data_IF_140543996816
#
_entry.id   IF_140543996816
#
_cell.length_a   1.000
_cell.length_b   1.000
_cell.length_c   1.000
_cell.angle_alpha   90.00
_cell.angle_beta   90.00
_cell.angle_gamma   90.00
#
_symmetry.space_group_name_H-M   'P 1'
#
loop_
_entity.id
_entity.type
_entity.pdbx_description
1 polymer ?
#
# COMPACT_ATOMS: atom_id res chain seq x y z
N UNK A 1 36.27 -20.25 -16.31
CA UNK A 1 35.60 -21.19 -15.48
C UNK A 1 34.24 -19.84 -15.38
N UNK A 2 33.44 -20.44 -14.66
CA UNK A 2 31.87 -19.90 -15.01
C UNK A 2 31.98 -18.34 -14.53
N UNK A 3 31.74 -17.27 -15.27
CA UNK A 3 31.21 -16.01 -14.94
C UNK A 3 30.18 -15.51 -14.51
N UNK A 4 29.35 -16.48 -13.63
CA UNK A 4 27.95 -16.82 -13.28
C UNK A 4 28.22 -15.59 -12.30
N UNK A 5 27.21 -14.86 -12.18
CA UNK A 5 27.12 -13.53 -10.83
C UNK A 5 26.35 -14.18 -10.27
N UNK A 6 26.79 -13.75 -8.94
CA UNK A 6 26.54 -14.15 -7.62
C UNK A 6 24.75 -14.27 -7.39
N UNK A 7 24.04 -15.29 -6.96
CA UNK A 7 22.46 -14.50 -6.52
C UNK A 7 22.00 -13.59 -6.24
N UNK A 8 20.47 -12.62 -6.56
CA UNK A 8 20.50 -11.84 -6.09
C UNK A 8 19.92 -12.07 -4.57
N UNK A 9 20.29 -10.91 -3.50
CA UNK A 9 20.35 -11.19 -2.53
C UNK A 9 19.05 -10.77 -2.05
N UNK A 10 17.82 -10.61 -2.44
CA UNK A 10 16.95 -10.76 -2.11
C UNK A 10 15.66 -11.77 -3.01
N UNK A 11 16.03 -12.31 -4.02
CA UNK A 11 15.13 -13.45 -3.96
C UNK A 11 14.72 -13.99 -3.18
N UNK A 12 13.41 -14.27 -2.97
CA UNK A 12 12.37 -15.06 -2.19
C UNK A 12 13.34 -16.34 -1.88
N UNK A 13 13.08 -17.18 -0.92
CA UNK A 13 13.44 -18.37 0.10
C UNK A 13 13.26 -19.09 -1.03
N UNK A 14 12.35 -19.59 -1.43
CA UNK A 14 11.76 -20.80 -2.45
C UNK A 14 12.30 -20.18 -4.04
N UNK A 15 12.52 -18.85 -4.42
CA UNK A 15 13.01 -18.79 -5.60
C UNK A 15 14.65 -18.70 -5.77
N UNK A 16 15.31 -18.59 -4.81
CA UNK A 16 16.69 -18.84 -4.74
C UNK A 16 16.46 -20.20 -4.42
N UNK A 17 16.46 -21.10 -3.49
CA UNK A 17 16.33 -22.47 -3.35
C UNK A 17 16.46 -23.07 -4.74
N UNK A 18 15.14 -22.57 -6.03
CA UNK A 18 15.40 -23.19 -6.97
C UNK A 18 16.30 -22.77 -7.78
N UNK A 19 16.86 -21.58 -7.72
CA UNK A 19 17.44 -20.80 -8.19
C UNK A 19 19.08 -21.49 -8.19
N UNK A 20 19.47 -21.99 -7.37
CA UNK A 20 20.62 -22.81 -6.61
C UNK A 20 20.97 -23.96 -7.15
N UNK A 21 19.62 -24.86 -7.02
CA UNK A 21 19.49 -26.39 -7.52
C UNK A 21 19.50 -26.01 -9.23
N UNK A 22 19.03 -25.04 -9.53
CA UNK A 22 19.31 -24.68 -11.15
C UNK A 22 20.83 -24.84 -11.39
N UNK A 23 21.65 -23.34 -10.64
CA UNK A 23 22.71 -23.52 -10.86
C UNK A 23 23.97 -24.56 -10.80
N UNK A 24 23.25 -25.54 -9.67
CA UNK A 24 24.10 -26.99 -9.36
C UNK A 24 24.41 -27.98 -10.66
N UNK A 25 22.85 -28.19 -10.83
CA UNK A 25 22.90 -28.89 -12.37
C UNK A 25 23.33 -28.33 -14.09
N UNK A 26 23.40 -26.91 -13.77
CA UNK A 26 24.14 -26.36 -15.18
C UNK A 26 25.56 -26.13 -14.89
N UNK A 27 26.18 -26.36 -13.69
CA UNK A 27 27.38 -26.22 -13.43
C UNK A 27 28.00 -27.60 -13.86
N UNK A 28 27.26 -28.69 -13.23
CA UNK A 28 27.74 -30.08 -13.35
C UNK A 28 28.16 -30.59 -15.27
N UNK A 29 26.96 -29.48 -16.02
CA UNK A 29 27.28 -29.46 -17.62
C UNK A 29 28.43 -29.27 -17.59
N UNK A 30 29.25 -28.50 -17.09
CA UNK A 30 31.00 -27.89 -17.20
C UNK A 30 30.76 -27.03 -18.88
N UNK A 31 29.73 -26.92 -19.15
CA UNK A 31 29.77 -25.99 -20.01
C UNK A 31 29.72 -24.79 -20.15
N UNK A 32 30.28 -23.46 -20.77
CA UNK A 32 29.91 -22.26 -20.97
C UNK A 32 28.63 -21.67 -21.03
N UNK A 33 28.51 -20.22 -20.49
CA UNK A 33 26.38 -20.11 -20.58
C UNK A 33 26.07 -19.89 -21.91
N UNK A 34 26.88 -18.80 -22.37
CA UNK A 34 26.51 -18.80 -23.92
C UNK A 34 26.50 -20.40 -25.36
N UNK A 35 27.63 -20.90 -25.05
CA UNK A 35 27.39 -22.13 -25.81
C UNK A 35 25.58 -23.13 -25.07
N UNK A 36 25.64 -22.96 -23.89
CA UNK A 36 24.34 -23.26 -23.64
C UNK A 36 23.03 -22.99 -24.01
N UNK A 37 23.10 -21.59 -23.90
CA UNK A 37 22.15 -21.06 -24.43
C UNK A 37 21.91 -20.90 -25.82
N UNK A 38 22.77 -20.90 -26.44
CA UNK A 38 22.78 -21.24 -27.96
C UNK A 38 22.44 -22.78 -28.61
N UNK A 39 22.40 -24.17 -27.69
CA UNK A 39 21.98 -25.04 -27.74
C UNK A 39 20.61 -25.17 -26.96
N UNK A 40 19.97 -24.15 -26.03
CA UNK A 40 18.87 -24.09 -25.95
C UNK A 40 18.13 -23.18 -26.32
N UNK A 41 18.49 -22.70 -27.74
CA UNK A 41 18.16 -21.45 -28.48
C UNK A 41 16.87 -20.56 -27.86
N UNK A 42 17.74 -20.38 -27.07
CA UNK A 42 17.59 -18.81 -26.20
C UNK A 42 18.42 -17.60 -26.03
N UNK A 43 18.04 -16.44 -25.49
CA UNK A 43 18.88 -15.48 -25.21
C UNK A 43 19.94 -15.74 -24.50
N UNK A 44 21.13 -15.79 -24.12
CA UNK A 44 22.08 -15.73 -23.28
C UNK A 44 21.54 -14.73 -22.07
N UNK A 45 21.57 -13.29 -21.85
CA UNK A 45 20.52 -12.66 -20.81
C UNK A 45 19.45 -13.26 -20.07
N UNK A 46 18.66 -14.38 -21.13
CA UNK A 46 17.35 -15.17 -20.47
C UNK A 46 17.91 -16.20 -20.01
N UNK A 47 19.11 -16.74 -19.80
CA UNK A 47 19.52 -18.13 -19.61
C UNK A 47 20.23 -17.57 -17.96
N UNK A 48 20.70 -16.18 -17.84
CA UNK A 48 21.18 -15.78 -17.14
C UNK A 48 20.36 -15.42 -15.74
N UNK A 49 18.98 -15.13 -16.44
CA UNK A 49 18.05 -14.68 -15.65
C UNK A 49 17.18 -16.10 -14.98
N UNK A 50 17.08 -16.60 -15.06
CA UNK A 50 16.72 -18.37 -14.78
C UNK A 50 17.89 -18.21 -13.70
N UNK A 51 19.20 -18.62 -14.50
CA UNK A 51 19.81 -19.11 -13.54
C UNK A 51 20.32 -18.05 -12.14
N UNK A 52 20.20 -16.70 -12.00
CA UNK A 52 19.98 -15.57 -11.68
C UNK A 52 18.73 -15.89 -10.64
N UNK A 53 17.64 -16.95 -10.95
CA UNK A 53 16.50 -16.92 -9.85
C UNK A 53 15.51 -15.51 -10.17
N UNK A 54 15.89 -14.34 -10.64
CA UNK A 54 14.77 -13.60 -11.01
C UNK A 54 14.33 -13.69 -12.25
N UNK A 55 14.38 -14.78 -12.99
CA UNK A 55 12.71 -14.99 -14.07
C UNK A 55 12.91 -16.78 -13.77
N UNK A 56 11.55 -17.05 -13.53
CA UNK A 56 11.37 -19.13 -13.36
C UNK A 56 11.46 -19.61 -14.91
N UNK A 57 11.99 -20.34 -15.42
CA UNK A 57 11.95 -21.16 -16.64
C UNK A 57 10.71 -21.95 -16.86
N UNK A 58 9.91 -22.26 -17.94
CA UNK A 58 9.04 -23.05 -18.06
C UNK A 58 9.42 -24.61 -17.62
N UNK A 59 8.56 -25.59 -16.90
CA UNK A 59 9.13 -27.27 -16.99
C UNK A 59 9.84 -27.54 -17.71
N UNK A 60 9.67 -27.48 -19.30
CA UNK A 60 10.01 -28.24 -20.59
C UNK A 60 11.68 -28.21 -20.32
N UNK A 61 11.73 -26.74 -20.21
CA UNK A 61 13.03 -26.14 -20.25
C UNK A 61 14.45 -26.89 -18.93
N UNK A 62 13.50 -27.29 -17.62
CA UNK A 62 14.20 -27.85 -16.22
C UNK A 62 14.42 -29.53 -17.14
N UNK A 63 13.24 -30.03 -17.43
CA UNK A 63 13.29 -31.66 -18.11
C UNK A 63 14.41 -31.27 -19.03
N UNK A 64 14.73 -30.51 -19.91
CA UNK A 64 15.49 -30.71 -21.27
C UNK A 64 17.08 -30.51 -20.35
N UNK A 65 17.12 -29.94 -19.63
CA UNK A 65 18.12 -29.92 -19.08
C UNK A 65 18.72 -31.25 -17.73
N UNK A 66 17.99 -31.89 -17.67
CA UNK A 66 18.20 -33.62 -17.17
C UNK A 66 18.62 -33.85 -18.38
N UNK A 67 17.65 -34.42 -18.98
CA UNK A 67 18.33 -34.99 -20.42
C UNK A 67 19.97 -34.81 -21.00
N UNK A 68 19.94 -33.39 -21.15
CA UNK A 68 21.45 -33.04 -21.24
C UNK A 68 22.71 -33.18 -20.15
N UNK A 69 22.25 -33.29 -19.06
CA UNK A 69 23.00 -34.11 -17.97
C UNK A 69 23.81 -35.47 -18.31
N UNK A 70 21.93 -36.20 -18.64
CA UNK A 70 22.23 -37.50 -18.63
C UNK A 70 23.16 -37.85 -19.96
N UNK A 71 23.07 -37.17 -21.49
CA UNK A 71 23.75 -37.51 -22.50
C UNK A 71 24.91 -37.06 -22.25
N UNK A 72 25.32 -35.93 -21.74
CA UNK A 72 27.55 -35.13 -22.07
C UNK A 72 27.95 -35.96 -21.23
N UNK A 73 27.27 -36.47 -19.86
CA UNK A 73 27.99 -36.79 -18.64
C UNK A 73 27.16 -37.72 -17.84
N UNK A 74 26.46 -38.45 -18.37
CA UNK A 74 25.41 -39.87 -18.00
C UNK A 74 24.96 -39.15 -16.32
N UNK A 75 24.67 -38.70 -16.41
CA UNK A 75 24.54 -38.05 -14.64
C UNK A 75 22.76 -38.59 -14.72
N UNK A 76 21.72 -39.32 -14.16
CA UNK A 76 20.74 -39.66 -14.25
C UNK A 76 20.39 -39.08 -13.01
N UNK A 77 19.46 -37.61 -12.83
CA UNK A 77 18.72 -37.34 -12.11
C UNK A 77 17.71 -38.01 -11.50
N UNK A 78 17.69 -38.62 -10.22
CA UNK A 78 16.53 -39.80 -9.70
C UNK A 78 15.46 -39.56 -9.75
N UNK A 79 14.36 -40.36 -9.74
CA UNK A 79 12.66 -39.53 -9.80
C UNK A 79 12.29 -39.07 -8.34
N UNK A 80 13.04 -39.61 -7.38
CA UNK A 80 12.50 -38.93 -6.35
C UNK A 80 12.93 -36.99 -6.03
N UNK A 81 14.22 -36.91 -6.78
CA UNK A 81 15.07 -35.82 -7.05
C UNK A 81 14.38 -34.80 -8.06
N UNK A 82 14.20 -35.51 -9.12
CA UNK A 82 13.00 -34.50 -9.82
C UNK A 82 11.92 -34.08 -9.55
N UNK A 83 10.94 -34.79 -8.57
CA UNK A 83 9.54 -34.42 -8.00
C UNK A 83 9.98 -33.50 -7.17
N UNK A 84 11.52 -33.53 -6.06
CA UNK A 84 11.66 -32.54 -4.83
C UNK A 84 12.32 -30.92 -6.01
N UNK A 85 12.63 -30.91 -7.08
CA UNK A 85 12.96 -29.61 -7.67
C UNK A 85 11.62 -29.61 -8.34
N UNK A 86 10.46 -30.05 -8.87
CA UNK A 86 9.42 -29.99 -9.40
C UNK A 86 8.74 -28.82 -7.94
N UNK A 87 8.82 -29.81 -6.73
CA UNK A 87 8.48 -29.20 -6.12
C UNK A 87 8.87 -27.41 -5.33
N UNK A 88 10.35 -27.32 -5.48
CA UNK A 88 10.70 -25.89 -5.98
C UNK A 88 10.42 -25.17 -6.83
N UNK A 89 10.34 -25.58 -7.76
CA UNK A 89 9.36 -25.04 -9.20
C UNK A 89 8.73 -24.10 -9.11
N UNK A 90 7.63 -25.21 -8.47
CA UNK A 90 5.94 -24.63 -8.03
C UNK A 90 5.85 -23.90 -7.35
N UNK A 91 7.08 -23.82 -5.95
CA UNK A 91 6.51 -22.77 -5.38
C UNK A 91 7.18 -21.44 -5.74
N UNK A 92 8.48 -21.36 -6.19
CA UNK A 92 9.22 -20.26 -6.83
C UNK A 92 8.09 -19.49 -8.13
N UNK A 93 7.44 -20.69 -9.22
CA UNK A 93 6.51 -19.95 -9.42
C UNK A 93 5.37 -18.81 -8.74
N UNK A 94 4.62 -19.79 -7.50
CA UNK A 94 3.78 -19.14 -6.63
C UNK A 94 4.35 -17.50 -6.63
N UNK A 95 5.43 -17.78 -5.69
CA UNK A 95 5.70 -16.42 -5.34
C UNK A 95 6.53 -15.41 -5.96
N UNK A 96 7.02 -15.58 -7.02
CA UNK A 96 7.57 -14.72 -7.85
C UNK A 96 6.37 -13.75 -8.75
N UNK A 97 5.00 -15.00 -9.35
CA UNK A 97 4.19 -13.79 -9.98
C UNK A 97 3.07 -13.00 -8.86
N UNK A 98 3.32 -13.36 -7.83
CA UNK A 98 2.35 -12.40 -6.98
C UNK A 98 3.43 -11.29 -6.58
N UNK A 99 4.92 -11.57 -6.50
CA UNK A 99 5.80 -10.26 -6.41
C UNK A 99 5.44 -9.38 -7.35
N UNK A 100 5.34 -10.27 -8.73
CA UNK A 100 5.71 -8.86 -10.07
C UNK A 100 4.07 -8.14 -10.03
N UNK A 101 3.06 -9.01 -9.77
CA UNK A 101 1.84 -8.17 -9.57
C UNK A 101 1.73 -7.25 -8.41
N UNK A 102 1.79 -7.42 -7.24
CA UNK A 102 2.38 -6.64 -6.13
C UNK A 102 3.38 -5.23 -6.41
N UNK A 103 4.03 -5.29 -7.27
CA UNK A 103 4.59 -4.17 -7.88
C UNK A 103 4.30 -3.12 -8.46
N UNK A 104 3.88 -4.04 -9.25
CA UNK A 104 3.17 -3.41 -10.62
C UNK A 104 1.90 -3.06 -10.21
N UNK A 105 1.02 -3.33 -9.37
CA UNK A 105 -0.15 -2.78 -8.43
C UNK A 105 0.27 -1.44 -8.04
N UNK A 106 1.11 -1.70 -6.96
CA UNK A 106 1.69 -0.79 -6.46
C UNK A 106 2.53 0.67 -7.40
N UNK A 107 2.76 0.37 -7.90
CA UNK A 107 3.37 1.31 -9.10
C UNK A 107 2.26 1.78 -9.82
N UNK A 108 1.02 1.40 -10.66
CA UNK A 108 -0.33 1.69 -10.86
C UNK A 108 -0.72 3.02 -9.95
N UNK A 109 -1.19 2.58 -8.73
CA UNK A 109 -1.50 3.16 -7.51
C UNK A 109 -0.59 4.30 -7.17
N UNK A 110 0.87 4.70 -7.56
CA UNK A 110 1.61 5.95 -7.18
C UNK A 110 1.13 6.84 -8.15
N UNK A 111 1.78 6.52 -9.52
CA UNK A 111 1.20 7.25 -10.90
C UNK A 111 -0.28 7.67 -10.52
N UNK A 112 -1.14 6.80 -10.35
CA UNK A 112 -2.30 7.52 -10.24
C UNK A 112 -2.23 8.67 -9.09
N UNK A 113 -1.75 8.40 -7.90
CA UNK A 113 -1.54 9.74 -6.70
C UNK A 113 -1.06 10.59 -7.29
N UNK A 114 0.28 10.45 -8.24
CA UNK A 114 1.08 11.51 -8.42
C UNK A 114 0.62 12.43 -10.06
N UNK A 115 -0.48 12.01 -10.45
CA UNK A 115 -1.44 12.84 -11.62
C UNK A 115 -2.15 13.80 -10.55
N UNK A 116 -2.83 13.02 -9.67
CA UNK A 116 -3.73 13.48 -8.87
C UNK A 116 -2.85 14.88 -8.09
N UNK A 117 -2.03 14.95 -7.37
CA UNK A 117 -1.09 15.58 -6.94
C UNK A 117 -0.96 17.10 -7.64
N UNK A 118 -0.46 16.64 -8.85
CA UNK A 118 -0.26 17.75 -10.39
C UNK A 118 -1.10 18.05 -10.44
N UNK A 119 -2.32 17.26 -10.48
CA UNK A 119 -3.64 18.36 -11.39
C UNK A 119 -4.24 19.20 -9.49
N UNK A 120 -4.24 19.10 -8.63
CA UNK A 120 -4.23 19.62 -7.66
C UNK A 120 -3.35 20.51 -7.62
N UNK A 121 -2.07 20.63 -7.28
CA UNK A 121 -1.45 21.56 -7.46
C UNK A 121 -1.21 23.05 -8.37
N UNK A 122 -1.62 22.59 -10.18
CA UNK A 122 -1.85 23.44 -11.21
C UNK A 122 -3.27 23.80 -10.73
N UNK A 123 -4.41 23.43 -10.05
CA UNK A 123 -5.39 24.22 -9.42
C UNK A 123 -5.39 25.17 -8.57
N UNK A 124 -4.29 24.75 -7.51
CA UNK A 124 -3.95 25.90 -6.79
C UNK A 124 -3.45 27.09 -6.98
N UNK A 125 -2.14 26.98 -7.91
CA UNK A 125 -1.43 28.50 -8.34
C UNK A 125 -2.87 28.86 -9.28
N UNK A 126 -4.07 28.67 -9.86
CA UNK A 126 -4.88 29.32 -10.35
C UNK A 126 -5.44 29.89 -9.80
N UNK A 127 -6.19 29.43 -8.86
CA UNK A 127 -7.03 29.91 -7.77
C UNK A 127 -6.13 30.58 -7.04
N UNK A 128 -4.75 30.36 -6.42
CA UNK A 128 -4.00 31.45 -5.87
C UNK A 128 -3.84 32.94 -7.00
N UNK A 129 -3.79 33.03 -7.64
CA UNK A 129 -3.62 33.87 -8.85
C UNK A 129 -4.73 34.74 -9.11
N UNK A 130 -5.83 34.09 -8.93
CA UNK A 130 -6.83 34.65 -9.33
C UNK A 130 -7.69 35.27 -7.95
N UNK A 131 -7.32 34.65 -6.81
CA UNK A 131 -7.65 35.18 -5.09
C UNK A 131 -7.15 36.35 -5.47
N UNK A 132 -5.67 36.49 -5.91
CA UNK A 132 -4.78 37.85 -5.21
C UNK A 132 -5.12 38.76 -6.62
N UNK A 133 -5.71 38.59 -7.90
CA UNK A 133 -6.50 39.35 -8.68
C UNK A 133 -7.63 40.02 -8.14
N UNK A 134 -8.48 39.31 -7.71
CA UNK A 134 -9.42 39.85 -7.04
C UNK A 134 -9.26 40.87 -5.79
N UNK A 135 -8.43 40.39 -5.02
CA UNK A 135 -8.07 41.39 -3.89
C UNK A 135 -8.21 42.41 -4.27
N UNK A 136 -6.44 42.60 -5.33
CA UNK A 136 -6.53 43.82 -5.91
C UNK A 136 -7.50 44.79 -6.65
N UNK A 137 -8.50 43.93 -7.26
CA UNK A 137 -9.84 44.44 -7.42
C UNK A 137 -10.83 45.05 -6.50
N UNK A 138 -10.73 44.50 -5.53
CA UNK A 138 -11.28 45.37 -3.91
C UNK A 138 -10.80 46.08 -3.65
N UNK A 139 -9.58 46.31 -3.44
CA UNK A 139 -8.85 47.46 -3.12
C UNK A 139 -8.89 48.67 -3.98
N UNK A 140 -8.64 48.03 -5.42
CA UNK A 140 -8.85 49.64 -6.28
C UNK A 140 -10.38 50.13 -6.01
N UNK A 141 -11.57 49.19 -5.61
CA UNK A 141 -12.69 50.22 -5.42
C UNK A 141 -12.92 50.60 -4.07
N UNK A 142 -12.41 49.93 -3.20
CA UNK A 142 -12.14 50.63 -1.81
C UNK A 142 -11.66 52.18 -1.85
N UNK A 143 -10.29 52.29 -2.35
CA UNK A 143 -9.83 53.57 -2.82
C UNK A 143 -10.79 54.73 -3.35
N UNK A 144 -11.58 54.15 -4.71
CA UNK A 144 -12.47 54.75 -4.92
C UNK A 144 -13.59 55.25 -4.03
N UNK A 145 -14.23 54.33 -3.92
CA UNK A 145 -15.13 54.84 -2.52
C UNK A 145 -14.97 55.59 -1.73
N UNK A 146 -13.49 55.28 -0.88
CA UNK A 146 -12.97 56.73 -0.41
C UNK A 146 -12.74 57.97 -0.82
N UNK A 147 -12.71 58.08 -1.78
CA UNK A 147 -12.09 59.37 -2.48
C UNK A 147 -13.52 59.80 -2.94
N UNK A 148 -14.64 59.22 -3.47
CA UNK A 148 -16.04 59.63 -3.86
C UNK A 148 -16.34 59.95 -2.03
N UNK A 149 -16.43 59.46 -0.83
CA UNK A 149 -16.82 59.97 0.47
C UNK A 149 -16.18 61.28 0.65
N UNK A 150 -14.93 61.39 0.38
CA UNK A 150 -14.15 62.58 0.66
C UNK A 150 -14.67 63.94 -0.21
N UNK A 151 -15.02 63.63 -1.30
CA UNK A 151 -15.57 64.44 -2.40
C UNK A 151 -17.09 65.23 -2.16
N UNK A 152 -18.15 64.05 -1.64
CA UNK A 152 -19.34 64.52 -0.95
C UNK A 152 -19.08 65.62 -0.28
N UNK A 153 -17.89 65.26 0.92
CA UNK A 153 -17.83 65.86 1.86
C UNK A 153 -17.94 67.34 1.91
N UNK A 154 -16.56 67.59 0.66
CA UNK A 154 -16.42 69.21 0.38
C UNK A 154 -17.30 69.67 -0.93
N UNK A 155 -17.76 69.47 -1.43
CA UNK A 155 -19.38 70.15 -2.44
C UNK A 155 -20.46 70.16 -2.53
N UNK A 156 -20.90 71.08 -3.26
CA UNK A 156 -22.42 71.23 -3.76
C UNK A 156 -22.59 70.92 -4.70
N UNK A 157 -23.38 69.77 -5.12
CA UNK A 157 -23.78 68.80 -6.28
C UNK A 157 -23.78 69.44 -7.48
N UNK A 158 -22.30 69.22 -8.56
CA UNK A 158 -22.51 68.90 -10.12
C UNK A 158 -22.43 68.18 -10.54
N UNK A 159 -22.85 67.19 -10.27
CA UNK A 159 -23.20 65.64 -10.99
C UNK A 159 -24.74 65.19 -10.53
N UNK A 160 -24.91 64.28 -11.40
CA UNK A 160 -26.42 63.76 -11.01
C UNK A 160 -25.82 62.27 -10.12
N UNK A 161 -26.76 62.56 -9.00
CA UNK A 161 -26.92 61.42 -7.91
C UNK A 161 -26.05 61.20 -7.14
N UNK A 162 -24.85 61.30 -6.72
CA UNK A 162 -23.59 60.68 -6.50
C UNK A 162 -23.72 59.44 -5.41
N UNK A 163 -25.02 59.79 -5.01
CA UNK A 163 -25.55 58.28 -3.85
C UNK A 163 -25.61 57.39 -4.80
N UNK A 164 -26.18 56.89 -5.65
CA UNK A 164 -26.52 56.00 -6.58
C UNK A 164 -25.39 55.89 -6.76
N UNK A 165 -24.17 56.65 -7.59
CA UNK A 165 -23.09 55.57 -7.76
C UNK A 165 -22.48 54.98 -7.12
N UNK A 166 -22.63 55.62 -5.63
CA UNK A 166 -21.35 55.51 -4.05
C UNK A 166 -22.07 53.57 -4.17
N UNK A 167 -23.34 53.59 -4.00
CA UNK A 167 -24.36 52.60 -3.77
C UNK A 167 -23.56 51.23 -4.23
N UNK A 168 -23.80 52.15 -6.12
CA UNK A 168 -23.37 50.76 -7.17
C UNK A 168 -21.93 50.11 -6.92
N UNK A 169 -21.03 50.94 -6.12
CA UNK A 169 -19.48 50.67 -6.19
C UNK A 169 -19.56 49.41 -5.38
N UNK A 170 -20.53 50.07 -3.88
CA UNK A 170 -20.23 49.37 -3.02
C UNK A 170 -21.19 48.53 -3.08
N UNK A 171 -22.05 47.92 -3.90
CA UNK A 171 -22.71 46.62 -4.33
C UNK A 171 -21.98 45.64 -5.37
N UNK A 172 -21.03 46.18 -6.02
CA UNK A 172 -20.05 45.90 -6.56
C UNK A 172 -18.62 44.87 -5.59
N UNK A 173 -18.43 45.77 -5.00
CA UNK A 173 -17.05 45.38 -3.69
C UNK A 173 -17.71 44.30 -3.18
N UNK A 174 -18.99 44.14 -3.06
CA UNK A 174 -19.80 43.41 -2.07
C UNK A 174 -20.17 42.08 -2.44
N UNK A 175 -20.59 42.27 -3.99
CA UNK A 175 -19.87 40.75 -4.63
C UNK A 175 -18.98 40.54 -5.14
N UNK A 176 -17.69 41.02 -5.47
CA UNK A 176 -16.38 40.67 -5.38
C UNK A 176 -15.92 39.96 -3.94
N UNK A 177 -16.33 40.47 -2.82
CA UNK A 177 -16.11 40.49 -1.42
C UNK A 177 -16.50 38.59 -1.13
N UNK A 178 -17.87 38.60 -1.62
CA UNK A 178 -18.41 37.16 -1.47
C UNK A 178 -18.01 36.47 -2.71
N UNK A 179 -17.25 36.62 -3.49
CA UNK A 179 -16.74 35.28 -4.43
C UNK A 179 -15.40 35.22 -4.27
N UNK A 180 -14.41 36.16 -3.51
CA UNK A 180 -13.40 36.09 -3.03
C UNK A 180 -13.44 34.94 -1.76
N UNK A 181 -14.43 35.39 -0.97
CA UNK A 181 -14.05 34.26 0.15
C UNK A 181 -14.88 32.62 -0.35
N UNK A 182 -15.72 32.37 -1.37
CA UNK A 182 -15.96 31.24 -1.94
C UNK A 182 -14.57 30.69 -2.69
N UNK A 183 -13.47 31.64 -3.28
CA UNK A 183 -12.42 31.36 -3.83
C UNK A 183 -11.67 30.96 -2.68
N UNK A 184 -11.33 31.30 -1.91
CA UNK A 184 -10.60 31.30 -0.49
C UNK A 184 -10.80 29.97 -0.01
N UNK A 185 -12.24 29.53 -0.17
CA UNK A 185 -12.21 28.37 0.57
C UNK A 185 -12.11 27.29 -0.34
N UNK A 186 -12.07 27.66 -1.50
CA UNK A 186 -12.04 26.44 -2.53
C UNK A 186 -10.64 25.94 -2.83
N UNK A 187 -9.28 27.32 -2.89
CA UNK A 187 -8.40 26.69 -2.64
C UNK A 187 -7.73 26.46 -1.35
N UNK A 188 -8.33 26.70 -0.36
CA UNK A 188 -7.86 25.71 1.22
C UNK A 188 -8.30 24.17 0.88
N UNK A 189 -9.52 23.77 0.25
CA UNK A 189 -10.00 22.16 0.31
C UNK A 189 -9.01 22.04 -1.18
N UNK A 190 -8.61 22.54 -2.27
CA UNK A 190 -7.57 22.55 -3.00
C UNK A 190 -5.96 21.82 -2.72
N UNK A 191 -5.54 22.46 -1.86
CA UNK A 191 -4.22 22.50 -0.81
C UNK A 191 -4.37 21.38 -0.31
N UNK A 192 -5.81 21.24 0.73
CA UNK A 192 -5.42 20.51 1.56
C UNK A 192 -5.37 18.57 0.47
N UNK A 193 -6.21 19.03 -0.26
CA UNK A 193 -6.27 17.59 -1.81
C UNK A 193 -4.73 17.55 -2.05
N UNK A 194 -4.00 18.41 -2.41
CA UNK A 194 -2.95 18.12 -3.20
C UNK A 194 -1.92 17.76 -1.62
N UNK A 195 -1.79 18.09 -0.54
CA UNK A 195 -0.79 17.78 0.23
C UNK A 195 -1.22 15.84 1.03
N UNK A 196 -2.60 15.61 0.87
CA UNK A 196 -3.17 14.41 0.95
C UNK A 196 -2.44 13.81 -0.49
N UNK A 197 -2.72 13.77 -1.54
CA UNK A 197 -1.92 13.16 -2.92
C UNK A 197 -0.45 12.83 -2.49
N UNK A 198 0.06 14.15 -2.55
CA UNK A 198 1.84 14.18 -2.01
C UNK A 198 1.98 13.31 -1.06
N UNK A 199 1.73 13.24 0.23
CA UNK A 199 1.10 12.16 1.18
C UNK A 199 1.43 10.78 1.32
N UNK A 200 -0.01 10.29 0.01
CA UNK A 200 0.19 8.87 -0.83
C UNK A 200 1.31 8.82 -1.70
N UNK A 201 1.81 9.52 -2.34
CA UNK A 201 3.20 9.36 -3.22
C UNK A 201 4.17 8.77 -2.01
N UNK A 202 4.28 9.44 -0.87
CA UNK A 202 5.50 9.23 -0.04
C UNK A 202 5.49 7.79 0.23
N UNK A 203 4.03 7.45 0.70
CA UNK A 203 3.79 6.49 1.35
C UNK A 203 3.51 5.29 0.57
N UNK A 204 3.84 5.09 -0.99
CA UNK A 204 3.64 4.17 -1.98
C UNK A 204 4.88 4.07 -2.43
N UNK A 205 5.68 5.15 -2.44
CA UNK A 205 7.30 5.17 -2.68
C UNK A 205 8.18 4.32 -1.84
N UNK A 206 7.48 4.56 -0.15
CA UNK A 206 8.51 3.67 0.77
C UNK A 206 7.75 2.26 0.87
N UNK A 207 7.03 2.08 0.12
CA UNK A 207 6.18 0.90 0.14
C UNK A 207 7.59 0.03 -0.59
N UNK A 208 7.16 0.34 -1.70
CA UNK A 208 7.92 0.13 -3.59
C UNK A 208 9.60 -0.23 -2.77
N UNK A 209 10.34 0.47 -2.18
CA UNK A 209 11.64 0.52 -1.59
C UNK A 209 11.29 -0.59 -0.75
N UNK A 210 10.48 -0.61 0.34
CA UNK A 210 10.58 -1.75 1.29
C UNK A 210 10.63 -2.78 0.40
N UNK A 211 9.94 -3.48 -0.72
CA UNK A 211 9.74 -4.53 -1.31
C UNK A 211 10.94 -4.65 -2.10
N UNK A 212 11.69 -3.89 -2.80
CA UNK A 212 12.83 -3.44 -3.35
C UNK A 212 14.43 -3.93 -2.34
N UNK A 213 14.10 -3.60 -0.90
CA UNK A 213 15.16 -3.67 -0.40
C UNK A 213 15.16 -5.01 0.08
N UNK A 214 13.51 -5.66 0.87
CA UNK A 214 13.65 -7.27 0.75
C UNK A 214 13.82 -8.20 -0.45
N UNK A 215 13.97 -7.40 -1.54
CA UNK A 215 14.47 -7.70 -2.77
C UNK A 215 16.43 -7.75 -2.50
N UNK A 216 17.16 -7.11 -1.51
CA UNK A 216 18.27 -6.37 -1.94
C UNK A 216 19.13 -6.74 -0.26
N UNK A 217 18.85 -6.71 0.62
CA UNK A 217 20.00 -6.89 1.64
C UNK A 217 20.59 -8.08 2.73
N UNK A 218 21.83 -7.94 2.56
CA UNK A 218 22.44 -8.96 3.26
C UNK A 218 22.23 -8.61 4.64
N UNK A 219 22.72 -9.48 5.38
CA UNK A 219 23.64 -9.67 6.59
C UNK A 219 23.74 -11.20 7.08
N UNK A 220 24.64 -11.31 7.65
CA UNK A 220 25.62 -12.70 7.59
C UNK A 220 24.53 -13.06 8.84
N UNK A 221 24.08 -14.71 8.49
CA UNK A 221 23.56 -15.80 9.42
C UNK A 221 23.98 -15.64 10.79
N UNK A 222 23.31 -15.73 11.77
CA UNK A 222 23.69 -16.46 12.56
C UNK A 222 23.27 -18.07 12.70
N UNK A 223 23.64 -19.06 13.35
CA UNK A 223 23.30 -20.40 13.14
C UNK A 223 21.84 -21.05 13.56
N UNK A 224 21.36 -22.03 12.62
CA UNK A 224 20.26 -22.75 13.46
C UNK A 224 19.50 -22.69 14.57
N UNK A 225 17.90 -21.89 14.28
CA UNK A 225 17.08 -22.63 14.48
C UNK A 225 15.99 -22.98 13.95
N UNK A 226 14.91 -23.68 13.87
CA UNK A 226 14.30 -25.01 13.25
C UNK A 226 12.93 -24.39 12.38
N UNK A 227 12.64 -24.83 11.47
CA UNK A 227 10.85 -25.08 10.92
C UNK A 227 10.15 -24.31 11.13
N UNK A 228 10.19 -22.63 11.05
CA UNK A 228 9.01 -21.96 11.35
C UNK A 228 9.35 -21.00 9.88
N UNK A 229 8.07 -20.29 9.48
CA UNK A 229 7.80 -19.79 8.83
C UNK A 229 8.17 -18.44 9.20
N UNK A 230 9.05 -17.44 8.22
CA UNK A 230 9.18 -16.32 8.22
C UNK A 230 8.83 -15.43 8.79
N UNK A 231 7.00 -15.35 8.33
CA UNK A 231 6.37 -14.52 9.19
C UNK A 231 6.09 -14.70 11.10
N UNK A 232 6.21 -16.13 11.18
CA UNK A 232 6.21 -16.25 12.46
C UNK A 232 7.36 -16.49 13.95
N UNK A 233 8.17 -16.08 12.74
CA UNK A 233 9.58 -16.17 13.76
C UNK A 233 9.53 -14.40 14.71
N UNK A 234 8.68 -13.68 14.50
CA UNK A 234 9.26 -12.37 15.65
C UNK A 234 7.84 -12.99 16.80
N UNK A 235 6.41 -13.61 16.54
CA UNK A 235 5.51 -14.29 17.44
C UNK A 235 6.69 -15.15 18.55
N UNK A 236 7.18 -16.15 18.26
CA UNK A 236 7.45 -16.69 18.94
C UNK A 236 8.47 -16.63 19.81
N UNK A 237 9.32 -15.19 19.01
CA UNK A 237 10.26 -15.14 20.14
C UNK A 237 10.17 -13.99 21.29
N UNK A 238 8.77 -13.67 21.49
CA UNK A 238 8.05 -12.94 22.54
C UNK A 238 7.11 -13.33 23.10
N UNK A 239 6.74 -14.41 23.45
CA UNK A 239 5.67 -15.35 24.21
C UNK A 239 4.36 -14.66 24.26
N UNK A 240 4.54 -13.55 23.36
CA UNK A 240 2.73 -12.95 23.37
C UNK A 240 2.00 -13.42 22.02
N UNK A 241 0.70 -14.01 22.03
CA UNK A 241 -0.42 -14.37 20.89
C UNK A 241 -0.89 -13.07 20.62
N UNK A 242 -0.61 -12.37 19.60
CA UNK A 242 -1.16 -11.42 19.19
C UNK A 242 -2.80 -11.39 19.19
N UNK A 243 -3.62 -10.41 19.03
CA UNK A 243 -4.97 -10.50 18.93
C UNK A 243 -5.36 -10.41 18.15
N UNK A 244 -6.04 -10.75 16.96
CA UNK A 244 -6.45 -10.26 15.28
C UNK A 244 -7.93 -10.44 15.70
N UNK A 245 -8.85 -9.19 15.16
CA UNK A 245 -10.38 -9.27 15.63
C UNK A 245 -10.94 -9.14 13.55
N UNK A 246 -11.18 -10.33 13.26
CA UNK A 246 -11.68 -10.86 12.20
C UNK A 246 -14.01 -9.85 12.24
N UNK A 247 -13.84 -9.34 11.15
CA UNK A 247 -15.27 -8.57 11.40
C UNK A 247 -15.84 -8.40 10.13
N UNK A 248 -16.83 -9.72 9.60
CA UNK A 248 -17.45 -10.02 8.41
C UNK A 248 -19.35 -10.55 8.38
N UNK A 249 -19.60 -10.19 7.91
CA UNK A 249 -21.27 -10.78 7.79
C UNK A 249 -21.28 -11.88 7.34
N UNK A 250 -20.29 -12.58 6.77
CA UNK A 250 -20.33 -13.94 5.87
C UNK A 250 -19.68 -14.92 6.56
N UNK A 251 -19.97 -15.70 6.94
CA UNK A 251 -19.46 -17.09 7.62
C UNK A 251 -18.41 -17.77 6.89
N UNK A 252 -18.83 -17.75 5.50
CA UNK A 252 -17.60 -18.21 4.58
C UNK A 252 -16.45 -17.19 4.52
N UNK A 253 -16.06 -15.87 4.72
CA UNK A 253 -15.24 -15.25 4.64
C UNK A 253 -14.67 -14.85 5.76
N UNK A 254 -15.34 -15.05 7.29
CA UNK A 254 -14.43 -15.36 8.36
C UNK A 254 -13.99 -17.00 8.59
N UNK A 255 -13.95 -18.08 8.18
CA UNK A 255 -13.45 -18.76 7.87
C UNK A 255 -12.55 -19.22 6.82
N UNK A 256 -12.28 -18.41 5.84
CA UNK A 256 -11.93 -18.12 4.14
C UNK A 256 -10.14 -16.87 5.78
N UNK A 257 -10.84 -16.07 6.17
CA UNK A 257 -9.49 -15.39 6.63
C UNK A 257 -8.66 -16.27 7.94
N UNK A 258 -9.73 -16.74 8.67
CA UNK A 258 -8.96 -17.64 9.67
C UNK A 258 -7.82 -18.80 8.89
N UNK A 259 -8.73 -19.67 8.19
CA UNK A 259 -7.73 -20.37 7.14
C UNK A 259 -6.61 -20.15 6.97
N UNK A 260 -6.40 -18.71 5.86
CA UNK A 260 -5.32 -17.57 5.57
C UNK A 260 -4.25 -17.21 6.86
N UNK A 261 -5.10 -17.05 8.04
CA UNK A 261 -3.94 -16.83 8.93
C UNK A 261 -3.71 -17.12 10.43
N UNK A 262 -4.43 -18.15 10.30
CA UNK A 262 -4.22 -19.52 11.43
C UNK A 262 -2.56 -20.13 11.32
N UNK A 263 -2.20 -19.93 10.43
CA UNK A 263 -0.73 -20.69 10.16
C UNK A 263 0.03 -20.07 11.27
N UNK A 264 -0.41 -18.83 11.48
CA UNK A 264 0.90 -17.92 12.18
C UNK A 264 0.90 -17.53 13.63
N UNK A 265 0.34 -18.49 14.35
CA UNK A 265 -0.22 -18.21 15.91
C UNK A 265 -1.00 -16.91 16.49
N UNK A 266 -1.48 -16.93 15.61
CA UNK A 266 -2.33 -15.34 16.02
C UNK A 266 -3.72 -15.73 16.88
N UNK A 267 -3.72 -15.25 17.87
CA UNK A 267 -5.44 -15.40 18.56
C UNK A 267 -6.26 -14.73 17.70
N UNK A 268 -7.30 -15.14 16.73
CA UNK A 268 -8.43 -14.61 15.92
C UNK A 268 -9.34 -14.68 16.81
N UNK A 269 -9.99 -13.75 16.87
CA UNK A 269 -11.60 -13.11 17.18
C UNK A 269 -12.59 -12.94 15.70
N UNK A 270 -13.24 -13.68 15.72
CA UNK A 270 -14.12 -13.96 14.46
C UNK A 270 -15.75 -13.01 15.13
N UNK A 271 -16.06 -12.14 14.50
CA UNK A 271 -17.49 -11.51 14.65
C UNK A 271 -18.47 -11.29 13.47
N UNK A 272 -19.64 -11.25 13.70
CA UNK A 272 -20.50 -11.09 12.45
C UNK A 272 -21.29 -9.93 11.94
N UNK A 273 -20.66 -9.15 12.72
CA UNK A 273 -21.54 -8.06 12.89
C UNK A 273 -20.71 -6.62 13.71
N UNK A 274 -20.91 -5.32 13.26
CA UNK A 274 -19.93 -4.45 13.37
C UNK A 274 -20.95 -4.10 15.19
N UNK A 275 -21.60 -4.21 15.79
CA UNK A 275 -21.79 -4.47 16.87
C UNK A 275 -21.16 -5.43 17.73
N UNK A 276 -21.30 -6.40 17.23
CA UNK A 276 -20.25 -7.50 17.56
C UNK A 276 -18.87 -7.32 17.98
N UNK A 277 -18.21 -6.24 16.79
CA UNK A 277 -17.04 -6.19 17.04
C UNK A 277 -16.64 -4.90 18.09
N UNK A 278 -17.78 -4.40 18.25
CA UNK A 278 -17.58 -3.18 19.34
C UNK A 278 -17.97 -3.69 20.75
N UNK A 279 -18.72 -4.83 20.46
CA UNK A 279 -18.36 -5.64 22.02
C UNK A 279 -16.96 -6.57 22.65
N UNK A 280 -16.68 -7.35 21.18
CA UNK A 280 -15.27 -7.77 21.89
C UNK A 280 -14.63 -6.72 22.08
N UNK A 281 -14.17 -5.58 21.46
CA UNK A 281 -13.23 -4.71 21.69
C UNK A 281 -13.38 -4.37 23.44
N UNK A 282 -14.43 -4.63 23.88
CA UNK A 282 -14.90 -3.55 24.99
C UNK A 282 -14.56 -5.27 26.23
N UNK A 283 -14.45 -6.08 25.91
CA UNK A 283 -14.22 -7.01 26.87
C UNK A 283 -12.55 -7.72 26.25
N UNK A 284 -11.91 -7.07 25.19
CA UNK A 284 -10.59 -7.41 25.33
C UNK A 284 -9.79 -6.21 24.99
N UNK A 285 -9.12 -5.67 25.05
CA UNK A 285 -8.20 -4.07 25.45
C UNK A 285 -6.90 -4.55 24.39
N UNK A 286 -6.46 -5.95 23.84
CA UNK A 286 -5.28 -6.27 23.79
C UNK A 286 -4.79 -6.36 21.91
N UNK A 287 -5.98 -6.13 21.17
CA UNK A 287 -5.84 -6.61 19.57
C UNK A 287 -4.49 -5.38 18.68
N UNK A 288 -4.07 -6.69 18.32
CA UNK A 288 -2.65 -5.83 17.14
C UNK A 288 -3.19 -4.82 16.14
N UNK A 289 -4.40 -5.95 14.97
CA UNK A 289 -4.97 -5.23 14.04
C UNK A 289 -6.40 -5.87 13.96
N UNK A 290 -7.02 -4.90 13.13
CA UNK A 290 -8.69 -5.57 13.06
C UNK A 290 -8.86 -5.45 11.34
N UNK A 291 -9.25 -6.81 11.32
CA UNK A 291 -9.89 -7.26 9.87
C UNK A 291 -11.28 -6.42 9.75
N UNK A 292 -12.01 -5.79 8.53
CA UNK A 292 -13.05 -5.01 9.06
C UNK A 292 -13.94 -5.04 7.34
N UNK A 293 -14.85 -5.95 7.48
CA UNK A 293 -15.66 -5.77 6.33
C UNK A 293 -16.48 -4.54 5.91
N UNK A 294 -16.43 -4.02 4.79
CA UNK A 294 -17.05 -2.52 4.32
C UNK A 294 -19.03 -2.56 4.69
N UNK A 295 -18.84 -3.79 3.58
CA UNK A 295 -20.47 -3.98 3.22
C UNK A 295 -20.97 -5.11 4.09
N UNK A 296 -21.47 -4.48 5.11
CA UNK A 296 -22.43 -5.65 6.58
C UNK A 296 -23.71 -4.54 6.27
N UNK A 297 -24.75 -5.64 7.19
CA UNK A 297 -26.04 -5.47 6.88
C UNK A 297 -26.03 -4.21 8.31
N UNK A 298 -27.25 -3.66 8.73
CA UNK A 298 -27.11 -2.80 9.90
C UNK A 298 -26.56 -1.78 10.52
N UNK A 299 -25.10 -2.21 10.31
CA UNK A 299 -24.00 -1.33 10.42
C UNK A 299 -22.76 -1.36 10.08
N UNK A 300 -22.81 -0.12 8.68
CA UNK A 300 -21.26 -0.43 7.94
C UNK A 300 -19.96 -0.23 8.81
N UNK A 301 -18.94 -0.97 8.10
CA UNK A 301 -17.86 -1.18 8.13
C UNK A 301 -17.36 0.19 8.86
N UNK A 302 -17.53 1.55 7.73
CA UNK A 302 -17.25 2.64 8.33
C UNK A 302 -17.83 3.16 9.66
N UNK A 303 -19.03 2.90 9.91
CA UNK A 303 -19.50 3.36 11.11
C UNK A 303 -19.04 2.57 11.90
N UNK A 304 -18.58 1.62 11.55
CA UNK A 304 -17.87 0.61 12.43
C UNK A 304 -16.61 1.18 13.17
N UNK A 305 -16.01 1.70 12.25
CA UNK A 305 -14.22 1.97 12.72
C UNK A 305 -14.16 3.60 13.24
N UNK A 306 -15.65 4.25 12.74
CA UNK A 306 -15.40 5.50 13.46
C UNK A 306 -15.99 5.20 14.77
N UNK A 307 -16.71 4.35 15.34
CA UNK A 307 -17.28 4.00 16.66
C UNK A 307 -15.57 3.66 17.55
N UNK A 308 -15.41 2.29 16.80
CA UNK A 308 -13.77 2.46 17.48
C UNK A 308 -12.82 3.45 17.41
N UNK A 309 -12.66 3.88 16.38
CA UNK A 309 -11.51 5.39 16.43
C UNK A 309 -12.20 6.81 17.96
N UNK A 310 -13.72 6.71 18.11
CA UNK A 310 -13.70 7.61 18.76
C UNK A 310 -13.52 7.51 20.01
N UNK A 311 -13.44 5.95 20.98
CA UNK A 311 -12.88 5.86 21.76
C UNK A 311 -11.41 6.15 21.90
N UNK A 312 -10.98 6.51 23.72
CA UNK A 312 -9.91 6.57 23.73
C UNK A 312 -8.92 5.16 23.44
N UNK A 313 -9.28 4.20 24.03
CA UNK A 313 -8.40 2.98 24.30
C UNK A 313 -8.51 2.20 23.31
N UNK A 314 -9.26 2.48 22.26
CA UNK A 314 -9.25 1.39 20.53
C UNK A 314 -8.96 2.46 19.68
N UNK A 315 -8.75 3.46 20.11
CA UNK A 315 -8.20 4.48 18.70
C UNK A 315 -6.77 4.37 17.93
N UNK A 316 -5.86 3.69 18.82
CA UNK A 316 -4.81 3.32 18.21
C UNK A 316 -4.43 2.00 17.61
N UNK A 317 -5.33 1.39 17.80
CA UNK A 317 -5.87 -0.28 17.39
C UNK A 317 -5.52 -0.14 15.79
N UNK A 318 -5.07 -0.40 14.94
CA UNK A 318 -4.84 0.00 13.22
C UNK A 318 -6.06 -0.97 13.01
N UNK A 319 -6.91 -0.39 11.92
CA UNK A 319 -8.10 -1.30 10.85
C UNK A 319 -7.53 -1.27 9.37
N UNK A 320 -7.78 -2.64 9.04
CA UNK A 320 -7.93 -2.92 7.38
C UNK A 320 -9.08 -3.37 7.34
N UNK A 321 -9.39 -2.49 6.20
CA UNK A 321 -10.80 -2.41 5.23
C UNK A 321 -10.62 -3.49 4.46
N UNK A 322 -11.56 -4.43 4.91
CA UNK A 322 -12.25 -5.48 3.13
C UNK A 322 -12.78 -4.59 2.63
N UNK A 323 -12.81 -4.60 1.14
CA UNK A 323 -13.98 -4.02 0.17
C UNK A 323 -14.58 -4.70 -0.76
N UNK A 324 -15.36 -4.88 -1.17
CA UNK A 324 -15.75 -5.66 -2.74
C UNK A 324 -15.46 -4.51 -3.95
N UNK A 325 -16.10 -3.34 -3.75
CA UNK A 325 -16.03 -2.44 -4.72
C UNK A 325 -14.65 -2.08 -4.89
N UNK A 326 -14.34 -1.79 -6.12
CA UNK A 326 -12.26 -1.45 -6.83
C UNK A 326 -12.75 0.38 -6.68
N UNK A 327 -11.65 0.96 -5.78
CA UNK A 327 -10.90 2.47 -6.19
C UNK A 327 -12.43 3.29 -6.51
N UNK A 328 -13.34 3.14 -5.76
CA UNK A 328 -14.73 3.94 -5.80
C UNK A 328 -13.89 5.38 -4.73
N UNK A 329 -13.27 6.71 -5.11
CA UNK A 329 -12.95 7.28 -4.35
C UNK A 329 -13.53 7.84 -3.36
N UNK A 330 -15.18 8.26 -3.42
CA UNK A 330 -16.23 8.23 -1.96
C UNK A 330 -15.30 7.66 -0.96
N UNK A 331 -15.46 6.06 -0.91
CA UNK A 331 -15.15 4.90 -0.39
C UNK A 331 -13.72 4.83 0.19
N UNK A 332 -12.66 5.23 -0.35
CA UNK A 332 -11.47 5.89 0.27
C UNK A 332 -11.80 7.13 1.41
N UNK A 333 -12.38 7.99 0.88
CA UNK A 333 -12.26 8.98 1.61
C UNK A 333 -13.22 9.10 3.05
N UNK A 334 -14.10 8.17 2.83
CA UNK A 334 -14.75 7.93 4.13
C UNK A 334 -13.87 6.96 5.30
N UNK A 335 -13.32 6.32 4.40
CA UNK A 335 -12.21 4.81 5.10
C UNK A 335 -11.48 5.80 5.95
N UNK A 336 -10.57 6.27 5.45
CA UNK A 336 -9.59 7.49 5.78
C UNK A 336 -9.77 8.37 6.81
N UNK A 337 -11.14 9.31 7.15
CA UNK A 337 -11.80 9.97 7.78
C UNK A 337 -12.26 9.22 8.96
N UNK A 338 -12.63 7.89 8.86
CA UNK A 338 -12.62 6.92 9.93
C UNK A 338 -10.91 6.38 10.79
N UNK A 339 -10.54 6.95 10.58
CA UNK A 339 -9.30 6.45 11.05
C UNK A 339 -8.41 4.99 10.21
N UNK A 340 -8.82 4.28 9.24
CA UNK A 340 -8.37 2.86 8.76
C UNK A 340 -6.78 3.04 7.97
N UNK A 341 -5.85 2.45 8.29
CA UNK A 341 -4.46 2.56 8.17
C UNK A 341 -4.68 1.52 7.31
N UNK A 342 -5.07 0.86 6.21
CA UNK A 342 -5.26 0.11 5.28
C UNK A 342 -6.75 -0.56 4.10
N UNK A 343 -6.42 -0.70 3.18
CA UNK A 343 -7.53 -1.22 2.58
C UNK A 343 -7.24 -2.75 1.61
N UNK A 344 -7.98 -3.31 1.75
CA UNK A 344 -7.68 -4.87 0.80
C UNK A 344 -8.93 -4.92 -0.16
N UNK A 345 -9.01 -5.28 -1.50
CA UNK A 345 -10.31 -5.31 -2.26
C UNK A 345 -10.19 -6.93 -2.12
N UNK A 346 -11.65 -7.42 -2.22
CA UNK A 346 -12.17 -8.87 -2.65
C UNK A 346 -12.38 -8.83 -3.88
N UNK A 347 -11.80 -9.77 -4.60
CA UNK A 347 -10.93 -10.97 -3.54
C UNK A 347 -9.44 -10.83 -3.67
N UNK A 348 -9.61 -11.19 -2.44
CA UNK A 348 -8.30 -10.74 -1.76
C UNK A 348 -6.82 -11.63 -2.14
N UNK A 349 -5.54 -11.92 -2.29
CA UNK A 349 -4.68 -12.36 -2.84
C UNK A 349 -4.26 -13.12 -1.10
N UNK A 350 -4.05 -14.21 -0.41
CA UNK A 350 -3.93 -14.93 0.70
C UNK A 350 -2.40 -14.33 1.19
N UNK A 351 -1.43 -14.04 0.37
CA UNK A 351 -0.30 -13.73 0.94
C UNK A 351 -0.14 -12.41 1.14
N UNK A 352 -1.11 -11.43 -0.35
CA UNK A 352 -0.93 -9.51 0.55
C UNK A 352 -1.82 -9.57 1.75
N UNK A 353 -2.95 -10.44 2.24
CA UNK A 353 -3.06 -10.27 3.30
C UNK A 353 -2.67 -10.76 4.76
N UNK A 354 -2.17 -11.79 4.61
CA UNK A 354 -0.78 -12.01 5.38
C UNK A 354 0.01 -10.95 5.82
N UNK A 355 0.90 -10.59 4.58
CA UNK A 355 1.83 -9.59 4.66
C UNK A 355 1.74 -8.26 5.13
N UNK A 356 -0.03 -7.77 5.34
CA UNK A 356 -0.47 -6.61 5.89
C UNK A 356 -0.56 -6.75 6.90
N UNK A 357 -1.02 -7.95 7.41
CA UNK A 357 -1.20 -8.56 8.93
C UNK A 357 0.02 -8.44 9.91
N UNK A 358 0.99 -9.18 9.03
CA UNK A 358 2.02 -9.70 9.64
C UNK A 358 3.01 -7.83 10.14
N UNK A 359 3.02 -6.96 9.17
CA UNK A 359 3.40 -5.50 9.71
C UNK A 359 2.75 -5.28 11.06
N UNK A 360 1.60 -5.05 11.28
CA UNK A 360 0.95 -4.67 12.25
C UNK A 360 1.24 -5.13 13.73
N UNK A 361 1.13 -6.16 13.24
CA UNK A 361 1.64 -7.51 14.40
C UNK A 361 2.52 -7.02 14.83
N UNK A 362 3.89 -7.38 14.05
CA UNK A 362 5.27 -6.51 14.37
C UNK A 362 5.46 -5.59 15.00
N UNK A 363 4.59 -4.30 14.52
CA UNK A 363 4.68 -3.25 15.26
C UNK A 363 3.76 -3.24 16.97
N UNK A 364 2.89 -4.09 16.82
CA UNK A 364 2.07 -4.31 17.55
C UNK A 364 3.07 -4.99 18.88
N UNK A 365 3.82 -6.38 18.23
CA UNK A 365 5.20 -6.66 19.20
C UNK A 365 6.10 -5.34 19.71
N UNK A 366 6.38 -4.73 19.33
CA UNK A 366 7.57 -3.69 19.08
C UNK A 366 6.86 -2.81 20.26
N UNK A 367 6.29 -2.29 20.04
CA UNK A 367 5.44 -1.09 21.36
C UNK A 367 5.46 -2.03 22.45
N UNK A 368 4.73 -3.53 22.53
CA UNK A 368 5.16 -4.06 23.76
C UNK A 368 6.33 -4.69 24.70
N UNK A 369 7.01 -4.56 23.35
CA UNK A 369 8.61 -4.78 24.36
C UNK A 369 9.45 -3.45 24.58
N UNK A 370 9.02 -2.38 24.04
CA UNK A 370 9.49 -0.93 24.33
C UNK A 370 9.00 -0.50 25.88
N UNK A 371 7.60 -1.03 25.99
CA UNK A 371 6.91 -0.32 26.91
C UNK A 371 6.05 -1.44 27.38
N UNK A 372 6.98 -2.38 28.38
CA UNK A 372 6.10 -3.11 29.29
C UNK A 372 4.76 -2.77 30.10
N UNK A 373 3.32 -2.92 30.17
CA UNK A 373 2.83 -2.29 30.72
C UNK A 373 3.01 -3.00 32.06
N UNK A 374 2.70 -2.51 33.29
CA UNK A 374 2.99 -3.22 34.71
C UNK A 374 1.72 -4.21 34.62
N UNK A 375 2.19 -5.27 34.86
CA UNK A 375 0.58 -5.93 35.30
C UNK A 375 -0.09 -5.36 36.56
#
# INVERSE_FOLDING_TARGET
MSGLQPLDAGLNSECRAFAEVLRKLFLELNVTLRRYASRCFIDPGTLSRYLGGSRIPAWRFVADLFGHLAEDHGIIVEEGEQQRIRALHLAALRTNASISQAVQHLAGELKAADEEARKSTAQEERLDHAVDDTRGLIADLDDRLKKLENDLGDQLPLHPDPAADHAALLQERNTLAAGLAHMAAELEETRRRAGLAEARCELLERQLVHIEQRQGTLLPAPELVSLVDPLDAPVLACGLHPKVLLVDDQGANLLALEAVLGVHGYDMVSVASGPDALRALLESDDFAVILLDVQMPDMDGYETAAHIKRRARTRDIPIIFLTAIGNDPEYSMRGYAAGAVDFIVKPFDPWALRAKVAVFVEFYLQRHREHPTPH
#
